data_IF_954081860797
#
_entry.id   IF_954081860797
#
_cell.length_a   1.000
_cell.length_b   1.000
_cell.length_c   1.000
_cell.angle_alpha   90.00
_cell.angle_beta   90.00
_cell.angle_gamma   90.00
#
_symmetry.space_group_name_H-M   'P 1'
#
loop_
_entity.id
_entity.type
_entity.pdbx_description
1 polymer ?
#
# COMPACT_ATOMS: atom_id res chain seq x y z
N UNK A 1 -3.29 11.71 11.54
CA UNK A 1 -3.55 11.41 10.08
C UNK A 1 -5.25 11.08 9.65
N UNK A 2 -5.42 11.17 9.33
CA UNK A 2 -6.86 10.39 8.65
C UNK A 2 -6.13 9.12 7.43
N UNK A 3 -7.19 7.68 8.11
CA UNK A 3 -6.25 6.79 7.31
C UNK A 3 -6.98 7.25 5.27
N UNK A 4 -7.92 7.70 5.44
CA UNK A 4 -8.23 7.91 4.18
C UNK A 4 -7.38 9.08 3.66
N UNK A 5 -6.81 10.00 3.98
CA UNK A 5 -5.73 10.87 3.28
C UNK A 5 -4.88 10.15 3.10
N UNK A 6 -4.38 9.10 3.75
CA UNK A 6 -2.92 8.44 3.94
C UNK A 6 -3.03 7.52 2.78
N UNK A 7 -4.16 6.78 2.70
CA UNK A 7 -4.30 5.81 1.49
C UNK A 7 -4.64 6.29 0.43
N UNK A 8 -5.33 7.19 0.30
CA UNK A 8 -5.44 8.37 -1.19
C UNK A 8 -4.13 8.75 -1.76
N UNK A 9 -3.30 9.47 -1.26
CA UNK A 9 -1.60 9.71 -1.23
C UNK A 9 -0.86 9.00 -1.73
N UNK A 10 -0.83 7.47 -1.07
CA UNK A 10 0.15 6.33 -1.40
C UNK A 10 -0.73 5.25 -2.75
N UNK A 11 -1.81 5.64 -2.58
CA UNK A 11 -2.68 5.25 -4.16
C UNK A 11 -1.98 6.69 -5.39
N UNK A 12 -2.34 7.32 -4.95
CA UNK A 12 -1.48 8.48 -6.17
C UNK A 12 -0.84 8.26 -6.30
N UNK A 13 0.94 7.97 -5.64
CA UNK A 13 1.54 7.83 -5.44
C UNK A 13 2.29 6.41 -6.54
N UNK A 14 1.62 5.52 -6.17
CA UNK A 14 1.53 3.90 -7.20
C UNK A 14 0.93 4.05 -8.19
N UNK A 15 -0.05 4.98 -8.56
CA UNK A 15 -0.36 5.10 -10.03
C UNK A 15 0.57 6.28 -11.04
N UNK A 16 1.13 7.43 -9.93
CA UNK A 16 2.08 8.07 -10.84
C UNK A 16 3.41 7.21 -11.19
N UNK A 17 4.24 6.22 -9.93
CA UNK A 17 5.56 5.92 -10.15
C UNK A 17 5.14 4.41 -11.46
N UNK A 18 3.60 4.23 -11.89
CA UNK A 18 3.06 2.65 -13.02
C UNK A 18 2.89 3.98 -14.36
N UNK A 19 2.94 4.62 -13.91
CA UNK A 19 2.82 5.85 -15.57
C UNK A 19 3.90 6.48 -15.83
N UNK A 20 5.26 6.38 -14.86
CA UNK A 20 6.20 7.16 -15.05
C UNK A 20 7.04 6.42 -15.71
N UNK A 21 6.80 5.05 -15.01
CA UNK A 21 7.94 3.42 -15.20
C UNK A 21 7.42 3.08 -16.65
N UNK A 22 6.24 3.26 -17.28
CA UNK A 22 6.11 3.23 -19.10
C UNK A 22 6.60 3.81 -19.93
N UNK A 23 6.30 5.35 -18.95
CA UNK A 23 6.91 6.24 -20.17
C UNK A 23 8.96 6.59 -20.38
N UNK A 24 9.32 5.94 -18.89
CA UNK A 24 10.76 5.84 -18.67
C UNK A 24 11.69 4.50 -19.66
N UNK A 25 11.19 3.63 -19.35
CA UNK A 25 11.04 2.51 -20.08
C UNK A 25 12.08 1.91 -21.48
N UNK A 26 11.54 3.01 -22.57
CA UNK A 26 12.22 3.47 -23.60
C UNK A 26 14.11 3.41 -23.39
N UNK A 27 14.37 4.10 -22.34
CA UNK A 27 15.71 4.76 -21.83
C UNK A 27 16.54 3.82 -21.18
N UNK A 28 15.78 2.68 -20.87
CA UNK A 28 16.77 1.85 -19.86
C UNK A 28 16.32 2.11 -18.17
N UNK A 29 15.42 3.25 -18.44
CA UNK A 29 15.15 3.20 -16.48
C UNK A 29 14.13 2.40 -15.96
N UNK A 30 13.78 1.98 -15.06
CA UNK A 30 12.75 1.13 -14.22
C UNK A 30 13.13 1.95 -13.14
N UNK A 31 11.55 1.66 -13.04
CA UNK A 31 10.90 2.47 -11.62
C UNK A 31 9.63 1.33 -10.62
N UNK A 32 10.43 1.37 -9.61
CA UNK A 32 9.71 0.32 -8.37
C UNK A 32 9.11 1.70 -7.50
N UNK A 33 7.23 0.94 -7.44
CA UNK A 33 6.40 1.65 -5.88
C UNK A 33 7.18 0.81 -4.96
N UNK A 34 7.69 0.67 -3.96
CA UNK A 34 8.02 -0.47 -2.78
C UNK A 34 6.46 -0.29 -1.76
N UNK A 35 5.86 -1.33 -1.85
CA UNK A 35 4.55 -1.28 -0.50
C UNK A 35 4.77 -2.08 0.60
N UNK A 36 5.43 -1.44 1.65
CA UNK A 36 6.05 -2.18 2.93
C UNK A 36 4.32 -2.49 3.50
N UNK A 37 3.85 -2.96 3.93
CA UNK A 37 3.71 -3.48 5.10
C UNK A 37 3.78 -3.31 6.76
N UNK A 38 3.50 -4.05 8.04
CA UNK A 38 4.01 -3.34 9.47
C UNK A 38 5.45 -3.79 9.17
N UNK A 39 6.17 -2.45 9.63
CA UNK A 39 7.74 -2.59 9.57
C UNK A 39 8.03 -2.26 11.34
N UNK A 40 9.21 -3.02 12.02
CA UNK A 40 9.59 -2.62 12.87
C UNK A 40 10.20 -0.82 12.50
N UNK A 41 9.86 -0.05 12.11
CA UNK A 41 10.05 1.28 12.19
C UNK A 41 9.45 2.32 12.95
N UNK A 42 10.30 3.51 13.73
CA UNK A 42 10.10 4.67 14.16
C UNK A 42 8.91 5.55 13.76
N UNK A 43 8.40 4.74 12.58
CA UNK A 43 7.29 5.35 12.02
C UNK A 43 5.86 5.45 12.45
N UNK A 44 5.54 4.42 13.20
CA UNK A 44 3.96 4.31 14.00
C UNK A 44 4.38 5.16 15.40
N UNK A 45 5.94 5.81 15.86
CA UNK A 45 5.92 6.32 16.63
C UNK A 45 5.96 7.52 16.70
N UNK A 46 7.43 8.68 16.45
CA UNK A 46 7.42 9.99 16.16
C UNK A 46 6.94 10.12 14.99
N UNK A 47 7.16 9.60 14.03
CA UNK A 47 7.10 10.55 12.98
C UNK A 47 5.45 10.52 11.93
N UNK A 48 4.29 9.81 13.12
CA UNK A 48 3.26 10.65 12.76
C UNK A 48 2.59 11.46 13.35
N UNK A 49 2.74 12.47 12.89
CA UNK A 49 1.70 14.03 13.14
C UNK A 49 0.43 13.66 12.73
N UNK A 50 -0.02 13.44 14.40
CA UNK A 50 -1.96 13.38 14.36
C UNK A 50 -2.59 14.87 14.59
N UNK A 51 -3.56 14.76 13.82
CA UNK A 51 -4.62 16.36 13.62
C UNK A 51 -4.89 16.20 15.70
N UNK A 52 -5.12 17.13 16.50
CA UNK A 52 -5.85 17.27 17.73
C UNK A 52 -7.36 17.07 17.51
N UNK A 53 -7.69 17.21 16.84
CA UNK A 53 -9.49 17.40 16.95
C UNK A 53 -9.68 15.98 16.32
N UNK A 54 -10.55 15.31 17.31
CA UNK A 54 -11.60 14.31 16.69
C UNK A 54 -13.16 14.47 16.89
N UNK A 55 -13.75 13.96 16.02
CA UNK A 55 -15.85 14.04 16.48
C UNK A 55 -16.19 12.87 16.80
N UNK A 56 -16.66 13.04 17.83
CA UNK A 56 -16.77 12.01 18.79
C UNK A 56 -17.65 11.14 18.12
N UNK A 57 -18.37 10.93 17.04
CA UNK A 57 -19.16 9.75 16.32
C UNK A 57 -18.47 8.78 15.62
N UNK A 58 -16.92 9.47 15.46
CA UNK A 58 -15.71 8.67 14.81
C UNK A 58 -15.05 7.76 15.77
N UNK A 59 -15.21 8.03 17.16
CA UNK A 59 -14.37 7.50 18.11
C UNK A 59 -14.71 5.92 18.17
N UNK A 60 -16.04 5.66 18.20
CA UNK A 60 -16.27 3.78 18.22
C UNK A 60 -15.69 3.32 16.99
N UNK A 61 -15.50 4.01 15.90
CA UNK A 61 -14.87 3.28 15.04
C UNK A 61 -13.62 3.53 14.99
N UNK A 62 -12.99 4.37 15.25
CA UNK A 62 -11.23 4.83 15.02
C UNK A 62 -10.40 4.01 16.31
N UNK A 63 -10.92 4.36 17.66
CA UNK A 63 -10.37 4.13 18.75
C UNK A 63 -10.03 2.38 19.05
N UNK A 64 -10.88 1.21 18.73
CA UNK A 64 -9.82 0.14 18.44
C UNK A 64 -8.93 -0.33 17.33
N UNK A 65 -9.16 0.70 16.45
CA UNK A 65 -7.98 0.63 15.39
C UNK A 65 -6.67 1.60 15.79
N UNK A 66 -7.00 2.91 16.87
CA UNK A 66 -6.09 2.99 17.57
C UNK A 66 -5.15 2.34 19.00
N UNK A 67 -5.75 2.04 19.06
CA UNK A 67 -5.59 0.53 20.30
C UNK A 67 -4.81 -0.51 19.67
N UNK A 68 -5.07 -1.18 18.65
CA UNK A 68 -4.35 -2.37 17.72
C UNK A 68 -3.09 -1.92 17.17
N UNK A 69 -3.14 -0.26 16.93
CA UNK A 69 -1.96 0.10 16.28
C UNK A 69 -0.64 -0.01 17.19
N UNK A 70 -1.12 0.73 18.43
CA UNK A 70 -0.57 1.12 19.61
C UNK A 70 0.17 -0.34 19.90
N UNK A 71 -0.49 -1.07 20.34
CA UNK A 71 -0.49 -2.49 20.88
C UNK A 71 0.81 -3.24 19.91
N UNK A 72 0.48 -2.80 18.59
CA UNK A 72 1.61 -3.70 17.36
C UNK A 72 2.65 -2.54 17.45
N UNK A 73 3.13 -1.52 17.85
CA UNK A 73 4.20 -0.70 18.04
C UNK A 73 5.26 -1.52 18.69
N UNK A 74 6.25 -1.81 17.83
CA UNK A 74 7.58 -2.30 18.11
C UNK A 74 8.13 -4.13 18.22
N UNK A 75 6.36 -4.29 17.82
CA UNK A 75 6.23 -5.66 17.40
C UNK A 75 5.62 -5.92 16.32
N UNK A 76 6.07 -5.23 15.16
CA UNK A 76 5.75 -5.37 13.98
C UNK A 76 6.71 -6.78 13.48
N UNK A 77 5.58 -7.72 12.56
CA UNK A 77 6.48 -8.62 11.82
C UNK A 77 7.82 -8.19 10.89
N UNK A 78 7.69 -6.98 10.56
CA UNK A 78 8.92 -6.67 9.62
C UNK A 78 9.89 -6.03 9.72
N UNK A 79 11.15 -7.27 9.46
CA UNK A 79 12.84 -6.65 9.44
C UNK A 79 12.71 -5.58 9.03
N UNK A 80 13.50 -4.37 9.01
CA UNK A 80 14.07 -3.30 8.21
C UNK A 80 15.21 -3.92 7.24
N UNK A 81 16.44 -4.86 8.17
CA UNK A 81 17.53 -5.29 6.92
C UNK A 81 17.22 -6.43 6.36
N UNK A 82 15.95 -6.90 5.88
CA UNK A 82 15.20 -7.62 5.33
C UNK A 82 14.84 -7.27 4.30
N UNK A 83 14.17 -5.84 4.43
CA UNK A 83 13.35 -5.34 3.69
C UNK A 83 14.62 -4.33 2.92
N UNK A 84 15.42 -4.05 3.48
CA UNK A 84 16.53 -3.35 2.55
C UNK A 84 17.26 -4.54 1.67
N UNK A 85 17.44 -5.62 2.26
CA UNK A 85 17.63 -6.57 1.18
C UNK A 85 16.73 -7.13 0.33
N UNK A 86 15.53 -6.79 0.39
CA UNK A 86 14.62 -7.04 -0.90
C UNK A 86 15.12 -6.32 -1.99
N UNK A 87 14.82 -4.93 -1.47
CA UNK A 87 15.13 -3.70 -2.08
C UNK A 87 16.54 -3.95 -2.75
N UNK A 88 17.77 -4.09 -2.49
CA UNK A 88 18.81 -4.47 -3.15
C UNK A 88 18.38 -5.53 -4.54
N UNK A 89 17.85 -6.20 -4.04
CA UNK A 89 17.36 -8.17 -4.96
C UNK A 89 16.43 -7.33 -5.60
N UNK A 90 15.88 -6.37 -5.78
CA UNK A 90 15.10 -5.58 -7.04
C UNK A 90 15.65 -4.92 -7.93
N UNK A 91 17.01 -4.43 -7.31
CA UNK A 91 17.35 -2.77 -7.98
C UNK A 91 18.74 -4.27 -8.73
N UNK A 92 18.88 -5.16 -8.49
CA UNK A 92 19.53 -6.33 -8.86
C UNK A 92 19.08 -7.08 -10.19
N UNK A 93 17.88 -7.06 -10.39
CA UNK A 93 16.89 -8.23 -10.91
C UNK A 93 16.93 -7.70 -12.68
N UNK A 94 17.13 -8.73 -13.75
CA UNK A 94 17.19 -7.87 -15.09
C UNK A 94 15.81 -7.11 -15.70
N UNK A 95 14.61 -7.32 -14.59
CA UNK A 95 13.64 -7.06 -14.86
C UNK A 95 12.85 -6.36 -13.67
N UNK A 96 13.11 -5.54 -12.91
CA UNK A 96 12.94 -5.05 -12.29
C UNK A 96 11.31 -4.83 -11.39
N UNK A 97 10.31 -5.39 -10.62
CA UNK A 97 8.86 -5.31 -10.63
C UNK A 97 8.67 -3.55 -10.67
N UNK A 98 7.16 -3.24 -11.44
CA UNK A 98 6.52 -2.07 -11.30
C UNK A 98 6.38 -2.36 -9.48
N UNK A 99 5.67 -2.77 -8.35
CA UNK A 99 5.02 -3.41 -7.45
C UNK A 99 6.00 -4.30 -6.71
N UNK A 100 6.55 -3.81 -5.58
CA UNK A 100 7.26 -4.72 -4.80
C UNK A 100 6.13 -4.99 -3.49
N UNK A 101 6.11 -6.02 -2.73
CA UNK A 101 5.46 -5.80 -1.51
C UNK A 101 6.28 -6.20 -0.83
N UNK A 102 5.98 -6.10 0.53
CA UNK A 102 6.92 -6.52 1.32
C UNK A 102 6.40 -6.99 2.56
N UNK A 103 6.60 -8.14 3.40
CA UNK A 103 5.77 -8.34 4.23
C UNK A 103 4.36 -9.44 4.06
N UNK A 104 4.17 -10.04 4.48
CA UNK A 104 3.04 -11.68 4.44
C UNK A 104 1.31 -10.61 4.46
N UNK A 105 1.59 -9.60 5.75
CA UNK A 105 -0.19 -8.96 5.87
C UNK A 105 0.03 -8.20 4.89
N UNK A 106 1.00 -7.05 3.94
CA UNK A 106 0.70 -6.78 2.63
C UNK A 106 0.32 -7.32 1.74
N UNK A 107 0.84 -8.55 1.63
CA UNK A 107 0.58 -9.60 0.30
C UNK A 107 -0.88 -10.68 0.74
N UNK A 108 -1.39 -11.09 2.08
CA UNK A 108 -2.58 -11.17 2.27
C UNK A 108 -3.83 -9.91 1.46
N UNK A 109 -3.37 -8.90 2.54
CA UNK A 109 -4.08 -7.20 2.31
C UNK A 109 -4.25 -7.56 0.07
N UNK A 110 -3.53 -7.47 -0.33
CA UNK A 110 -3.61 -7.14 -1.59
C UNK A 110 -3.88 -8.05 -2.44
N UNK A 111 -3.95 -9.31 -1.73
CA UNK A 111 -4.74 -10.77 -2.69
C UNK A 111 -5.56 -10.62 -2.03
N UNK A 112 -6.54 -10.15 -0.84
CA UNK A 112 -7.93 -10.55 -1.06
C UNK A 112 -8.66 -8.97 -1.53
N UNK A 113 -7.78 -8.06 -1.72
CA UNK A 113 -8.60 -6.61 -2.36
C UNK A 113 -8.66 -6.81 -3.99
N UNK A 114 -7.14 -7.49 -4.60
CA UNK A 114 -7.78 -7.98 -5.81
C UNK A 114 -8.73 -9.02 -6.01
N UNK A 115 -8.92 -9.87 -5.45
CA UNK A 115 -9.79 -10.98 -5.60
C UNK A 115 -11.27 -10.18 -5.71
N UNK A 116 -11.62 -9.54 -4.75
CA UNK A 116 -13.32 -8.89 -4.54
C UNK A 116 -13.37 -7.56 -5.32
N UNK A 117 -11.80 -6.80 -6.24
CA UNK A 117 -12.43 -6.16 -7.04
C UNK A 117 -12.61 -7.20 -8.47
N UNK A 118 -11.95 -8.17 -8.60
CA UNK A 118 -12.26 -9.17 -10.18
C UNK A 118 -13.62 -9.42 -9.76
N UNK A 119 -14.12 -10.00 -8.56
CA UNK A 119 -15.12 -10.18 -8.43
C UNK A 119 -16.84 -9.70 -8.80
N UNK A 120 -16.12 -8.39 -8.13
CA UNK A 120 -17.24 -7.03 -8.44
C UNK A 120 -17.72 -6.47 -10.09
N UNK A 121 -15.78 -6.71 -10.60
CA UNK A 121 -15.91 -6.26 -12.40
C UNK A 121 -16.79 -7.26 -12.85
N UNK A 122 -16.55 -8.67 -12.18
CA UNK A 122 -17.24 -10.19 -13.31
C UNK A 122 -19.17 -9.58 -13.06
N UNK A 123 -19.22 -9.28 -11.51
CA UNK A 123 -20.69 -9.08 -11.70
C UNK A 123 -21.24 -8.05 -12.57
N UNK A 124 -20.54 -7.02 -12.58
CA UNK A 124 -20.94 -5.51 -13.23
C UNK A 124 -20.30 -5.54 -15.10
N UNK A 125 -19.73 -6.93 -15.15
CA UNK A 125 -19.71 -7.15 -16.93
C UNK A 125 -20.58 -6.71 -18.12
N UNK A 126 -21.69 -7.36 -17.72
CA UNK A 126 -22.84 -7.58 -18.46
C UNK A 126 -23.07 -5.99 -18.73
N UNK A 127 -23.32 -5.36 -17.36
CA UNK A 127 -23.51 -4.18 -17.76
C UNK A 127 -22.51 -2.93 -18.25
N UNK A 128 -21.50 -3.43 -18.16
CA UNK A 128 -20.17 -2.52 -18.36
C UNK A 128 -20.13 -2.73 -20.21
N UNK A 129 -20.26 -3.86 -20.92
CA UNK A 129 -19.90 -4.22 -22.57
C UNK A 129 -21.11 -3.65 -23.10
N UNK A 130 -22.28 -3.44 -22.10
CA UNK A 130 -23.67 -3.23 -22.70
C UNK A 130 -23.88 -1.71 -23.05
N UNK A 131 -22.36 -0.67 -22.91
CA UNK A 131 -22.38 0.37 -23.51
C UNK A 131 -21.55 0.75 -24.52
N UNK A 132 -21.32 -0.25 -25.33
CA UNK A 132 -20.72 -0.57 -26.92
C UNK A 132 -21.62 -0.70 -27.77
N UNK A 133 -21.64 0.08 -29.48
CA UNK A 133 -22.48 0.05 -29.92
C UNK A 133 -21.97 -0.83 -31.29
#
# INVERSE_FOLDING_TARGET
MKITYYCGSKFALEGISEALGKEVKPFGIAVTAVAPGSFRTDWAGRSMTRTPRSIADYDRIFDPIRKTREEKSGKQLGDPQKAARAMLAAIAADRPPTHLLLGSDALGLVRDKLSALENEICDWEAVTVSTDG
#
